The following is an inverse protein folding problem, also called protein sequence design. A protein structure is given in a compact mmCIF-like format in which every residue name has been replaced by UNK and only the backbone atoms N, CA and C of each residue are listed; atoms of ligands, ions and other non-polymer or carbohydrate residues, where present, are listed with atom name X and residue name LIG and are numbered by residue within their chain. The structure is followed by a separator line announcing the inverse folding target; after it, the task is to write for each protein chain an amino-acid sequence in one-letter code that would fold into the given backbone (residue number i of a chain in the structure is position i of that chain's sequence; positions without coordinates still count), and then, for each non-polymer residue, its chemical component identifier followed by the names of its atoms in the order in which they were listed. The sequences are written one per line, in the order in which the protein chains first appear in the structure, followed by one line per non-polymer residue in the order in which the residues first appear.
data_IF_141621137713
#
_entry.id   IF_141621137713
#
_cell.length_a   1.000
_cell.length_b   1.000
_cell.length_c   1.000
_cell.angle_alpha   90.00
_cell.angle_beta   90.00
_cell.angle_gamma   90.00
#
_symmetry.space_group_name_H-M   'P 1'
#
loop_
_entity.id
_entity.type
_entity.pdbx_description
1 polymer ?
#
# COMPACT_ATOMS: atom_id res chain seq x y z
N UNK A 1 37.97 30.57 36.06
CA UNK A 1 36.69 30.14 35.97
C UNK A 1 36.64 29.63 34.34
N UNK A 2 36.73 28.40 34.61
CA UNK A 2 36.84 27.81 33.34
C UNK A 2 35.82 27.53 32.66
N UNK A 3 34.41 27.67 31.83
CA UNK A 3 33.69 27.09 31.30
C UNK A 3 33.61 26.44 30.49
N UNK A 4 33.66 25.28 30.82
CA UNK A 4 32.98 23.95 30.07
C UNK A 4 31.78 23.61 29.24
N UNK A 5 31.91 23.62 28.36
CA UNK A 5 30.73 23.59 27.16
C UNK A 5 30.55 22.16 26.82
N UNK A 6 29.36 21.87 27.33
CA UNK A 6 28.99 20.49 27.30
C UNK A 6 28.03 20.63 25.62
N UNK A 7 28.39 19.87 24.94
CA UNK A 7 28.02 19.96 23.77
C UNK A 7 27.48 18.51 23.52
N UNK A 8 25.91 18.80 23.68
CA UNK A 8 25.04 17.47 23.98
C UNK A 8 24.90 17.09 22.48
N UNK A 9 25.63 16.34 21.65
CA UNK A 9 25.13 15.49 20.80
C UNK A 9 23.80 14.89 20.90
N UNK A 10 22.90 15.75 19.89
CA UNK A 10 21.65 14.92 19.71
C UNK A 10 21.68 14.01 18.71
N UNK A 11 22.04 12.49 18.53
CA UNK A 11 22.10 11.54 17.92
C UNK A 11 20.23 11.86 17.14
N UNK A 12 20.44 12.32 15.75
CA UNK A 12 19.11 12.26 14.96
C UNK A 12 18.96 10.78 14.60
N UNK A 13 18.26 9.81 15.54
CA UNK A 13 17.88 8.49 14.41
C UNK A 13 17.24 8.54 13.51
N UNK A 14 17.81 9.27 12.37
CA UNK A 14 17.02 8.81 11.22
C UNK A 14 16.85 7.41 11.63
N UNK A 15 15.05 7.50 11.54
CA UNK A 15 14.32 5.89 10.69
C UNK A 15 14.88 5.92 9.78
N UNK A 16 15.76 5.53 8.68
CA UNK A 16 15.78 4.90 7.45
C UNK A 16 14.94 3.81 7.47
N UNK A 17 13.98 3.68 6.34
CA UNK A 17 13.18 2.96 6.57
C UNK A 17 14.04 2.06 5.40
N UNK A 18 14.87 1.03 5.90
CA UNK A 18 15.30 0.13 5.60
C UNK A 18 14.50 -0.70 4.38
N UNK A 19 14.87 -0.97 3.13
CA UNK A 19 14.73 -1.90 2.59
C UNK A 19 15.11 -3.40 2.42
N UNK A 20 14.22 -4.46 2.40
CA UNK A 20 14.59 -5.74 2.60
C UNK A 20 15.79 -5.72 1.41
N UNK A 21 17.15 -6.68 1.29
CA UNK A 21 18.73 -6.04 0.99
C UNK A 21 18.19 -7.08 -0.06
N UNK A 22 17.42 -8.19 -0.72
CA UNK A 22 17.05 -8.72 -1.81
C UNK A 22 15.49 -8.55 -2.65
N UNK A 23 15.30 -7.30 -2.17
CA UNK A 23 13.56 -6.77 -2.55
C UNK A 23 14.12 -6.44 -4.23
N UNK A 24 13.29 -6.47 -4.84
CA UNK A 24 13.19 -6.80 -6.58
C UNK A 24 11.38 -6.24 -6.42
N UNK A 25 11.74 -4.95 -7.21
CA UNK A 25 10.20 -4.14 -7.91
C UNK A 25 9.98 -4.74 -9.31
N UNK A 26 8.58 -5.08 -9.77
CA UNK A 26 7.97 -5.33 -10.84
C UNK A 26 9.21 -4.69 -11.82
N UNK A 27 9.14 -4.70 -12.73
CA UNK A 27 9.79 -4.08 -14.35
C UNK A 27 8.67 -4.35 -15.47
N UNK A 28 8.77 -3.38 -16.25
CA UNK A 28 7.56 -3.16 -17.12
C UNK A 28 6.39 -3.14 -17.05
N UNK A 29 6.00 -1.97 -15.90
CA UNK A 29 5.16 -1.15 -15.72
C UNK A 29 4.07 -0.65 -16.31
N UNK A 30 3.31 -0.64 -16.62
CA UNK A 30 2.23 -0.10 -17.51
C UNK A 30 1.65 1.04 -16.64
N UNK A 31 2.40 2.06 -16.57
CA UNK A 31 1.63 3.52 -15.90
C UNK A 31 0.23 4.00 -15.90
N UNK A 32 -0.61 3.78 -17.04
CA UNK A 32 -1.71 3.79 -17.59
C UNK A 32 -2.75 2.78 -17.25
N UNK A 33 -2.41 1.48 -16.53
CA UNK A 33 -2.96 0.27 -16.37
C UNK A 33 -3.09 0.70 -14.76
N UNK A 34 -2.02 1.05 -14.49
CA UNK A 34 -1.70 1.15 -13.27
C UNK A 34 -2.72 2.32 -12.28
N UNK A 35 -3.11 3.27 -13.39
CA UNK A 35 -4.08 4.52 -12.84
C UNK A 35 -5.39 3.55 -12.06
N UNK A 36 -6.38 4.77 -11.63
CA UNK A 36 -7.47 4.02 -11.45
C UNK A 36 -7.88 3.28 -9.75
N UNK A 37 -9.02 2.89 -9.37
CA UNK A 37 -8.86 2.94 -7.89
C UNK A 37 -8.30 1.57 -7.36
N UNK A 38 -8.08 1.19 -6.37
CA UNK A 38 -7.45 0.06 -5.21
C UNK A 38 -7.88 -0.31 -4.65
N UNK A 39 -8.34 -1.09 -4.10
CA UNK A 39 -8.61 -1.62 -2.69
C UNK A 39 -7.96 -2.08 -1.95
N UNK A 40 -7.53 -1.71 -0.16
CA UNK A 40 -6.95 -2.49 0.70
C UNK A 40 -6.91 -3.83 0.75
N UNK A 41 -6.42 -4.44 0.47
CA UNK A 41 -6.88 -6.21 1.27
C UNK A 41 -6.50 -6.29 2.21
N UNK A 42 -4.92 -6.14 2.29
CA UNK A 42 -4.11 -6.02 4.09
C UNK A 42 -3.46 -5.62 4.32
N UNK A 43 -2.92 -5.52 5.50
CA UNK A 43 -1.60 -4.56 5.69
C UNK A 43 -0.86 -4.34 6.82
N UNK A 44 0.13 -4.39 6.94
CA UNK A 44 0.96 -4.16 8.52
C UNK A 44 0.33 -3.07 9.04
N UNK A 45 0.60 -3.09 10.47
CA UNK A 45 -0.11 -1.87 11.21
C UNK A 45 0.87 -0.64 11.16
N UNK A 46 0.20 0.32 10.88
CA UNK A 46 0.71 1.59 11.48
C UNK A 46 -0.07 2.59 11.49
N UNK A 47 0.41 3.65 11.69
CA UNK A 47 -0.46 5.06 13.02
C UNK A 47 -1.61 5.81 11.92
N UNK A 48 -1.16 5.82 10.65
CA UNK A 48 -2.08 6.96 9.66
C UNK A 48 -3.50 5.52 9.19
N UNK A 49 -3.17 4.50 9.62
CA UNK A 49 -4.41 4.02 8.97
C UNK A 49 -5.23 3.02 10.14
N UNK A 50 -4.60 3.67 11.29
CA UNK A 50 -5.47 2.89 12.22
C UNK A 50 -6.71 3.08 12.17
N UNK A 51 -7.87 2.14 12.74
CA UNK A 51 -9.34 2.15 12.74
C UNK A 51 -9.69 2.84 11.22
N UNK A 52 -9.20 2.73 10.47
CA UNK A 52 -9.77 2.33 9.13
C UNK A 52 -10.00 1.28 8.35
N UNK A 53 -11.47 1.29 7.86
CA UNK A 53 -12.04 0.11 6.78
C UNK A 53 -12.60 0.62 5.94
N UNK A 54 -12.73 -0.03 4.62
CA UNK A 54 -13.33 0.38 3.53
C UNK A 54 -12.31 1.27 2.72
N UNK A 55 -10.53 1.15 3.16
CA UNK A 55 -9.78 1.77 2.85
C UNK A 55 -9.84 1.73 0.95
N UNK A 56 -9.39 2.20 0.51
CA UNK A 56 -9.56 2.50 -1.17
C UNK A 56 -8.12 3.81 -1.39
N UNK A 57 -7.19 2.97 -2.30
CA UNK A 57 -6.17 4.18 -3.11
C UNK A 57 -7.01 4.51 -4.28
N UNK A 58 -6.66 5.75 -4.84
CA UNK A 58 -6.91 5.93 -6.39
C UNK A 58 -5.87 6.80 -6.89
N UNK A 59 -5.22 6.23 -8.00
CA UNK A 59 -4.63 7.42 -8.63
C UNK A 59 -4.64 8.17 -10.01
N UNK A 60 -4.38 8.68 -10.32
CA UNK A 60 -5.00 9.61 -11.53
C UNK A 60 -3.67 10.50 -11.99
N UNK A 61 -3.27 10.48 -13.64
CA UNK A 61 -2.56 11.64 -13.69
C UNK A 61 -2.33 12.75 -13.32
N UNK A 62 -1.56 13.73 -13.02
CA UNK A 62 -1.62 15.32 -12.72
C UNK A 62 -0.60 15.49 -14.19
N UNK A 63 -1.16 17.05 -14.57
CA UNK A 63 -0.35 17.83 -15.48
C UNK A 63 1.22 17.84 -15.67
N UNK A 64 1.61 18.03 -14.33
CA UNK A 64 2.98 17.67 -14.52
C UNK A 64 3.49 16.68 -14.57
N UNK A 65 3.17 15.65 -15.19
CA UNK A 65 3.58 14.30 -15.29
C UNK A 65 3.63 13.12 -13.79
N UNK A 66 3.04 13.64 -12.97
CA UNK A 66 3.21 12.67 -11.63
C UNK A 66 1.80 11.87 -11.89
N UNK A 67 1.58 11.41 -10.37
CA UNK A 67 0.66 10.32 -10.05
C UNK A 67 -0.16 11.42 -8.91
N UNK A 68 -1.37 11.61 -8.90
CA UNK A 68 -2.11 12.14 -7.65
C UNK A 68 -2.66 10.80 -7.31
N UNK A 69 -2.57 10.69 -5.96
CA UNK A 69 -3.10 9.74 -5.30
C UNK A 69 -3.86 10.16 -4.24
N UNK A 70 -5.18 9.87 -4.12
CA UNK A 70 -6.13 9.93 -3.10
C UNK A 70 -6.27 8.54 -2.06
N UNK A 71 -5.78 8.76 -1.02
CA UNK A 71 -6.14 7.41 -0.44
C UNK A 71 -7.70 7.76 0.88
N UNK A 72 -8.58 7.17 0.38
CA UNK A 72 -9.73 7.03 1.60
C UNK A 72 -10.13 5.72 2.48
N UNK A 73 -10.41 6.16 3.60
CA UNK A 73 -10.99 4.64 4.50
C UNK A 73 -11.95 5.46 5.53
N UNK A 74 -12.68 4.59 6.21
CA UNK A 74 -13.61 4.49 6.80
C UNK A 74 -13.59 4.40 8.35
N UNK A 75 -13.12 5.72 9.03
CA UNK A 75 -13.00 5.52 10.66
C UNK A 75 -13.76 5.20 11.34
N UNK A 76 -13.42 3.92 12.10
CA UNK A 76 -14.70 2.99 12.50
C UNK A 76 -14.75 3.80 14.17
N UNK A 77 -13.87 4.44 15.01
CA UNK A 77 -14.25 5.09 15.75
C UNK A 77 -14.72 6.47 15.68
N UNK A 78 -14.59 7.44 14.86
CA UNK A 78 -14.99 8.48 14.74
C UNK A 78 -16.14 8.89 13.72
N UNK A 79 -16.58 7.36 13.27
CA UNK A 79 -17.70 7.31 12.51
C UNK A 79 -17.62 7.99 11.56
N UNK A 80 -16.98 8.45 10.42
CA UNK A 80 -16.85 9.42 9.95
C UNK A 80 -15.29 8.78 8.63
N UNK A 81 -15.74 9.21 7.12
CA UNK A 81 -14.91 9.16 6.21
C UNK A 81 -13.36 10.30 6.71
N UNK A 82 -12.25 9.44 5.82
CA UNK A 82 -11.25 9.97 6.20
C UNK A 82 -10.63 9.79 4.69
N UNK A 83 -9.51 11.20 4.09
CA UNK A 83 -9.19 11.38 3.03
C UNK A 83 -8.23 12.12 3.21
N UNK A 84 -7.31 11.79 2.73
CA UNK A 84 -5.43 11.74 1.82
C UNK A 84 -5.22 12.56 1.21
N UNK A 85 -4.78 13.20 0.36
CA UNK A 85 -4.51 13.83 -1.24
C UNK A 85 -3.20 13.28 -0.97
N UNK A 86 -2.11 12.95 -1.85
CA UNK A 86 -0.89 12.84 -2.18
C UNK A 86 -0.25 12.83 -3.56
N UNK A 87 0.83 13.06 -3.68
CA UNK A 87 1.72 12.57 -5.29
C UNK A 87 2.56 11.89 -5.48
N UNK A 88 2.55 11.13 -6.44
CA UNK A 88 4.15 10.36 -6.67
C UNK A 88 4.76 10.37 -7.78
N UNK A 89 5.90 10.18 -7.97
CA UNK A 89 6.86 9.92 -9.12
C UNK A 89 7.62 8.96 -9.07
N UNK A 90 7.38 8.36 -10.65
CA UNK A 90 8.70 7.65 -10.57
C UNK A 90 10.22 8.04 -10.32
N UNK A 91 10.85 7.17 -9.79
CA UNK A 91 12.32 7.47 -9.37
C UNK A 91 12.83 7.52 -10.39
N UNK A 92 12.70 6.37 -11.86
CA UNK A 92 13.51 6.63 -12.50
C UNK A 92 12.76 7.06 -13.86
N UNK A 93 13.49 7.34 -15.32
CA UNK A 93 13.24 7.72 -16.62
C UNK A 93 12.04 6.10 -17.17
N UNK A 94 11.52 6.31 -18.13
CA UNK A 94 10.81 5.05 -18.69
C UNK A 94 11.57 3.98 -19.14
N UNK A 95 11.25 2.77 -18.92
CA UNK A 95 11.91 2.00 -19.91
C UNK A 95 12.19 2.06 -21.63
N UNK A 96 13.17 1.89 -22.48
CA UNK A 96 12.94 2.01 -24.05
C UNK A 96 11.46 1.97 -24.74
N UNK A 97 10.38 0.76 -24.03
CA UNK A 97 8.99 0.51 -24.54
C UNK A 97 7.85 1.05 -23.96
N UNK A 98 8.66 2.43 -22.80
CA UNK A 98 7.49 3.03 -22.50
C UNK A 98 7.11 2.97 -20.99
N UNK A 99 7.60 1.71 -20.65
CA UNK A 99 7.08 1.33 -19.14
C UNK A 99 8.02 1.21 -18.39
N UNK A 100 7.91 0.99 -17.33
CA UNK A 100 8.35 1.77 -15.79
C UNK A 100 9.22 0.34 -15.05
N UNK A 101 9.75 0.78 -13.91
CA UNK A 101 9.84 0.15 -12.90
C UNK A 101 8.98 0.75 -11.58
N UNK A 102 8.84 -0.35 -10.98
CA UNK A 102 7.67 -0.12 -9.81
C UNK A 102 8.17 0.72 -8.95
N UNK A 103 8.98 1.48 -9.01
CA UNK A 103 9.92 2.21 -7.90
C UNK A 103 9.15 3.70 -7.92
N UNK A 104 8.53 4.06 -7.00
CA UNK A 104 8.36 5.66 -6.78
C UNK A 104 8.36 6.14 -5.71
N UNK A 105 8.49 7.47 -5.66
CA UNK A 105 8.44 8.18 -4.41
C UNK A 105 6.74 8.32 -4.35
N UNK A 106 6.21 8.84 -2.58
CA UNK A 106 5.06 9.02 -2.58
C UNK A 106 5.26 10.43 -1.55
N UNK A 107 4.69 11.68 -1.94
CA UNK A 107 4.33 12.52 -0.46
C UNK A 107 2.77 13.08 -0.26
N UNK A 108 2.46 12.74 1.10
CA UNK A 108 1.34 13.45 1.32
C UNK A 108 1.45 14.89 2.45
N UNK A 109 3.32 14.68 2.54
CA UNK A 109 2.71 16.29 3.54
C UNK A 109 4.58 16.68 2.98
N UNK A 110 4.34 17.23 1.41
CA UNK A 110 5.59 17.97 1.33
C UNK A 110 6.56 19.11 2.04
N UNK A 111 7.79 18.53 1.66
CA UNK A 111 8.22 18.47 0.50
C UNK A 111 8.81 16.93 1.15
N UNK A 112 8.56 16.51 1.81
CA UNK A 112 8.93 14.65 2.20
C UNK A 112 8.55 13.60 1.53
N UNK A 113 9.26 12.84 0.77
CA UNK A 113 9.08 11.79 0.34
C UNK A 113 9.43 10.07 0.91
N UNK A 114 8.34 9.98 0.88
CA UNK A 114 8.52 8.31 1.10
C UNK A 114 8.62 7.26 0.02
N UNK A 115 9.74 6.16 -0.20
CA UNK A 115 9.55 5.21 -0.95
C UNK A 115 8.24 4.65 -1.53
N UNK A 116 7.63 4.06 -2.37
CA UNK A 116 6.74 3.28 -3.08
C UNK A 116 6.34 2.48 -3.80
N UNK A 117 6.69 1.18 -3.42
CA UNK A 117 7.86 0.27 -4.34
C UNK A 117 6.73 -1.01 -4.57
N UNK A 118 6.08 -1.31 -5.95
CA UNK A 118 5.50 -2.22 -6.19
C UNK A 118 6.37 -3.35 -6.39
N UNK A 119 6.10 -4.25 -5.60
CA UNK A 119 6.87 -6.12 -5.66
C UNK A 119 6.57 -7.03 -6.38
N UNK A 120 5.16 -7.00 -6.22
CA UNK A 120 4.50 -7.92 -7.16
C UNK A 120 3.22 -7.37 -7.45
N UNK A 121 3.01 -7.61 -9.04
CA UNK A 121 1.78 -7.50 -9.66
C UNK A 121 1.09 -8.49 -10.65
N UNK A 122 -0.36 -8.47 -10.75
CA UNK A 122 -0.87 -8.97 -11.83
C UNK A 122 -0.39 -8.20 -13.19
N UNK A 123 0.71 -8.94 -13.63
CA UNK A 123 1.12 -7.67 -15.02
C UNK A 123 -0.01 -7.85 -16.36
N UNK A 124 -0.88 -8.68 -16.08
CA UNK A 124 -1.75 -8.90 -17.71
C UNK A 124 -3.05 -8.32 -17.39
N UNK A 125 -3.63 -8.58 -16.08
CA UNK A 125 -4.94 -7.89 -16.04
C UNK A 125 -4.75 -6.52 -14.97
N UNK A 126 -3.63 -6.33 -14.57
CA UNK A 126 -3.36 -5.64 -13.12
C UNK A 126 -4.51 -5.98 -12.31
N UNK A 127 -5.04 -7.21 -11.54
CA UNK A 127 -5.85 -7.16 -10.44
C UNK A 127 -5.86 -7.13 -9.57
N UNK A 128 -4.61 -7.26 -9.06
CA UNK A 128 -3.60 -7.30 -7.77
C UNK A 128 -2.26 -6.85 -7.41
N UNK A 129 -1.61 -6.08 -6.75
CA UNK A 129 -0.82 -5.76 -6.39
C UNK A 129 -0.23 -6.19 -4.97
N UNK A 130 1.06 -6.11 -4.75
CA UNK A 130 2.26 -6.39 -3.43
C UNK A 130 2.57 -4.95 -3.62
N UNK A 131 2.76 -3.92 -2.58
CA UNK A 131 3.36 -2.64 -2.36
C UNK A 131 3.72 -2.50 -1.35
N UNK A 132 5.24 -1.94 -1.22
CA UNK A 132 6.25 -1.66 0.27
C UNK A 132 6.52 -0.68 0.69
N UNK A 133 6.76 0.49 1.50
CA UNK A 133 7.38 1.02 1.72
C UNK A 133 8.78 1.32 2.87
N UNK A 134 9.19 0.33 2.90
CA UNK A 134 10.58 -0.46 3.64
C UNK A 134 9.99 -1.28 4.24
N UNK A 135 10.70 -1.68 5.22
CA UNK A 135 10.47 -3.26 6.25
C UNK A 135 9.32 -2.85 7.11
N UNK A 136 8.79 -1.79 7.44
CA UNK A 136 7.30 -1.75 8.38
C UNK A 136 6.25 -1.66 8.05
N UNK A 137 6.31 -1.01 6.76
CA UNK A 137 5.11 -1.03 5.36
C UNK A 137 5.12 -2.15 4.50
N UNK A 138 3.91 -2.84 4.23
CA UNK A 138 3.26 -3.71 3.70
C UNK A 138 1.83 -3.75 3.10
N UNK A 139 1.36 -3.72 1.93
CA UNK A 139 -0.14 -3.93 1.35
C UNK A 139 -0.60 -4.74 -0.05
N UNK A 140 -1.27 -5.34 0.57
CA UNK A 140 -2.39 -5.66 -0.41
C UNK A 140 -2.88 -5.51 -1.05
N UNK A 141 -2.88 -4.86 -2.34
CA UNK A 141 -4.09 -4.35 -2.79
C UNK A 141 -4.59 -4.99 -4.42
N UNK A 142 -5.87 -4.88 -4.41
CA UNK A 142 -6.78 -5.47 -5.23
C UNK A 142 -7.40 -4.51 -5.76
N UNK A 143 -8.11 -4.62 -7.15
CA UNK A 143 -8.65 -3.92 -8.34
C UNK A 143 -10.56 -3.99 -7.69
N UNK A 144 -10.80 -5.16 -6.73
CA UNK A 144 -12.55 -5.52 -6.40
C UNK A 144 -11.69 -5.63 -4.80
N UNK A 145 -13.53 -5.78 -4.08
CA UNK A 145 -12.98 -5.23 -3.00
C UNK A 145 -12.91 -6.54 -2.01
N UNK A 146 -12.75 -7.77 -3.02
CA UNK A 146 -12.50 -9.15 -2.49
C UNK A 146 -11.08 -9.82 -2.87
N UNK A 147 -10.60 -10.43 -2.40
CA UNK A 147 -9.23 -11.25 -3.30
C UNK A 147 -9.44 -12.58 -3.05
N UNK A 148 -9.52 -13.42 -4.19
CA UNK A 148 -9.54 -14.87 -3.64
C UNK A 148 -8.64 -15.50 -2.62
N UNK A 149 -8.54 -16.56 -1.85
CA UNK A 149 -7.42 -17.05 -0.98
C UNK A 149 -6.67 -17.42 -1.67
N UNK A 150 -6.60 -18.06 -2.95
CA UNK A 150 -5.24 -18.57 -3.57
C UNK A 150 -4.17 -17.54 -3.56
N UNK A 151 -4.67 -16.47 -3.95
CA UNK A 151 -4.15 -14.98 -4.58
C UNK A 151 -3.48 -14.59 -3.30
N UNK A 152 -4.21 -14.39 -1.96
CA UNK A 152 -4.26 -13.96 -0.90
C UNK A 152 -2.92 -14.85 -0.59
N UNK A 153 -2.53 -16.01 -0.39
CA UNK A 153 -1.77 -16.87 0.25
C UNK A 153 -0.74 -16.44 -0.44
N UNK A 154 -0.58 -16.86 -2.20
CA UNK A 154 0.76 -16.19 -2.48
C UNK A 154 0.67 -15.25 -2.39
N UNK A 155 0.83 -14.01 -2.40
CA UNK A 155 1.11 -12.49 -2.06
C UNK A 155 1.89 -12.23 -0.65
N UNK A 156 1.43 -13.30 0.42
CA UNK A 156 1.72 -13.31 1.60
C UNK A 156 3.19 -14.27 1.76
N UNK A 157 2.89 -15.35 1.09
CA UNK A 157 4.07 -16.50 0.87
C UNK A 157 5.14 -15.54 0.12
N UNK A 158 5.07 -14.21 -1.00
CA UNK A 158 6.35 -13.64 -1.48
C UNK A 158 6.43 -12.56 -0.06
N UNK A 159 5.38 -12.01 0.54
CA UNK A 159 5.89 -11.02 1.20
C UNK A 159 7.04 -11.68 2.56
N UNK A 160 6.28 -12.46 3.23
CA UNK A 160 7.02 -13.61 3.91
C UNK A 160 8.91 -13.83 3.51
N UNK A 161 9.21 -14.37 2.34
CA UNK A 161 9.78 -14.89 1.72
C UNK A 161 10.94 -13.72 1.60
N UNK A 162 10.39 -12.71 1.51
CA UNK A 162 11.20 -11.20 1.81
C UNK A 162 11.74 -10.56 3.44
N UNK A 163 10.58 -11.54 4.24
CA UNK A 163 10.79 -11.36 6.01
C UNK A 163 9.95 -10.09 6.43
N UNK A 164 8.94 -10.07 5.50
CA UNK A 164 7.86 -9.72 6.41
C UNK A 164 7.07 -10.16 7.41
N UNK A 165 6.43 -10.20 8.37
CA UNK A 165 6.15 -10.48 9.35
C UNK A 165 4.38 -10.75 8.83
N UNK A 166 4.18 -11.72 7.82
CA UNK A 166 2.72 -11.55 7.53
C UNK A 166 1.49 -12.34 8.05
N UNK A 167 2.02 -13.00 9.17
CA UNK A 167 1.18 -13.29 10.69
C UNK A 167 0.68 -11.87 11.52
N UNK A 168 0.94 -10.71 11.31
CA UNK A 168 0.44 -9.47 11.57
C UNK A 168 0.04 -8.90 10.47
N UNK A 169 -0.22 -9.46 9.11
CA UNK A 169 -1.33 -8.77 8.24
C UNK A 169 -2.68 -8.24 8.85
N UNK A 170 -3.12 -7.18 8.69
CA UNK A 170 -4.47 -6.86 9.76
C UNK A 170 -5.40 -6.83 7.89
N UNK A 171 -6.16 -7.37 8.17
CA UNK A 171 -7.11 -7.76 6.74
C UNK A 171 -8.61 -6.77 6.74
N UNK A 172 -8.26 -5.89 5.94
CA UNK A 172 -8.94 -4.83 5.61
C UNK A 172 -10.71 -4.94 5.58
N UNK A 173 -11.39 -4.65 6.62
CA UNK A 173 -13.22 -4.67 5.79
C UNK A 173 -13.41 -4.02 4.78
N UNK A 174 -13.74 -4.40 3.48
CA UNK A 174 -15.01 -3.78 2.19
C UNK A 174 -16.21 -3.53 2.34
N UNK A 175 -17.05 -2.86 2.30
CA UNK A 175 -18.10 -3.02 2.45
C UNK A 175 -18.76 -4.05 2.13
N UNK A 176 -18.75 -4.83 1.37
CA UNK A 176 -19.44 -6.09 0.22
C UNK A 176 -18.71 -6.98 0.97
N UNK A 177 -18.01 -7.77 2.35
CA UNK A 177 -17.36 -8.54 2.57
C UNK A 177 -18.39 -9.34 3.83
N UNK A 178 -19.84 -8.29 3.97
CA UNK A 178 -20.43 -8.83 5.32
C UNK A 178 -21.70 -10.04 4.84
N UNK A 179 -21.76 -10.49 4.01
CA UNK A 179 -22.43 -11.70 3.25
C UNK A 179 -21.63 -12.68 3.14
N UNK A 180 -20.36 -13.30 3.31
CA UNK A 180 -19.74 -14.50 3.11
C UNK A 180 -19.06 -15.15 4.44
N UNK A 181 -19.34 -14.55 5.21
CA UNK A 181 -18.45 -15.01 6.45
C UNK A 181 -19.73 -15.86 7.51
N UNK A 182 -20.89 -15.15 7.05
CA UNK A 182 -21.96 -15.56 7.53
C UNK A 182 -22.71 -16.75 7.04
N UNK A 183 -21.90 -18.05 6.98
CA UNK A 183 -22.14 -19.27 6.52
C UNK A 183 -23.21 -19.93 6.82
N UNK A 184 -24.30 -19.25 7.03
CA UNK A 184 -25.36 -20.11 7.22
C UNK A 184 -26.18 -20.16 5.47
N UNK A 185 -26.11 -21.52 5.41
CA UNK A 185 -27.28 -21.73 4.11
C UNK A 185 -28.69 -21.58 4.55
N UNK A 186 -29.30 -20.50 4.09
CA UNK A 186 -30.67 -20.69 3.96
C UNK A 186 -30.88 -21.44 3.17
N UNK A 187 -30.96 -22.81 2.71
CA UNK A 187 -32.29 -23.31 2.25
C UNK A 187 -33.24 -23.11 1.95
N UNK A 188 -34.05 -22.33 0.89
CA UNK A 188 -35.44 -21.86 0.96
C UNK A 188 -36.37 -23.51 0.68
N UNK A 189 -37.05 -22.85 1.88
CA UNK A 189 -38.20 -23.97 2.09
C UNK A 189 -39.49 -23.74 1.08
N UNK A 190 -39.41 -24.12 0.10
CA UNK A 190 -40.73 -24.78 -1.17
C UNK A 190 -41.65 -24.74 -0.15
N UNK A 191 -42.51 -23.89 -0.29
CA UNK A 191 -44.44 -24.43 0.35
C UNK A 191 -45.07 -24.20 -1.40
#
# INVERSE_FOLDING_TARGET
MKRFLIILAFCLNACSSEMPDNLKTVDGLDAQHYLGTWYEIARLDHSFERDLEQVTATYSLREDGGIKVINRGFNTQKNEWSEAEGKAYFTQAPNPDGTYKGELKVSFFGPFYGPYHIIALDKIHYNYALVTSGKEYLWILSRTPQLTYPIKQELMAQAKALGYQTENLIFVKQANQVEYESGRHVVPQHN
#
